data_IF_546124585145
#
_entry.id   IF_546124585145
#
_cell.length_a   1.000
_cell.length_b   1.000
_cell.length_c   1.000
_cell.angle_alpha   90.00
_cell.angle_beta   90.00
_cell.angle_gamma   90.00
#
_symmetry.space_group_name_H-M   'P 1'
#
loop_
_entity.id
_entity.type
_entity.pdbx_description
1 polymer ?
#
# COMPACT_ATOMS: atom_id res chain seq x y z
N UNK A 1 -11.97 -6.35 -2.88
CA UNK A 1 -11.54 -6.79 -4.14
C UNK A 1 -9.95 -7.21 -4.51
N UNK A 2 -9.27 -8.62 -4.42
CA UNK A 2 -8.38 -9.06 -4.57
C UNK A 2 -7.55 -9.06 -5.86
N UNK A 3 -6.38 -8.22 -5.81
CA UNK A 3 -5.40 -8.20 -7.36
C UNK A 3 -3.83 -8.82 -6.50
N UNK A 4 -3.90 -9.78 -7.66
CA UNK A 4 -2.52 -10.15 -6.86
C UNK A 4 -1.50 -10.01 -7.99
N UNK A 5 -0.02 -9.75 -8.01
CA UNK A 5 0.82 -9.18 -8.62
C UNK A 5 1.93 -10.18 -8.21
N UNK A 6 3.33 -10.88 -9.23
CA UNK A 6 4.41 -11.45 -9.46
C UNK A 6 5.34 -11.08 -9.93
N UNK A 7 6.54 -11.01 -9.31
CA UNK A 7 7.50 -10.74 -10.28
C UNK A 7 8.28 -11.74 -9.88
N UNK A 8 8.70 -12.12 -11.43
CA UNK A 8 9.49 -13.58 -11.44
C UNK A 8 10.62 -12.91 -12.69
N UNK A 9 11.85 -13.16 -12.69
CA UNK A 9 12.79 -13.01 -13.42
C UNK A 9 13.00 -11.82 -14.48
N UNK A 10 12.81 -11.26 -13.82
CA UNK A 10 12.54 -9.31 -14.29
C UNK A 10 11.21 -9.00 -14.71
N UNK A 11 10.19 -9.72 -14.51
CA UNK A 11 9.25 -9.74 -15.64
C UNK A 11 8.14 -9.59 -14.33
N UNK A 12 6.68 -8.51 -14.25
CA UNK A 12 5.94 -8.26 -13.43
C UNK A 12 4.97 -9.00 -14.30
N UNK A 13 4.05 -10.45 -13.36
CA UNK A 13 2.89 -10.43 -13.99
C UNK A 13 1.38 -10.21 -13.51
N UNK A 14 0.74 -9.27 -13.35
CA UNK A 14 -1.01 -8.37 -13.03
C UNK A 14 -1.78 -9.07 -13.10
N UNK A 15 -3.15 -9.07 -12.38
CA UNK A 15 -4.02 -9.43 -12.39
C UNK A 15 -4.67 -10.53 -12.25
N UNK A 16 -3.56 -11.80 -11.11
CA UNK A 16 -3.99 -12.70 -11.03
C UNK A 16 -4.99 -13.23 -10.10
N UNK A 17 -5.78 -14.33 -10.59
CA UNK A 17 -6.54 -14.68 -9.46
C UNK A 17 -6.43 -14.93 -8.22
N UNK A 18 -7.29 -15.00 -7.09
CA UNK A 18 -7.02 -15.19 -5.70
C UNK A 18 -7.05 -17.13 -5.78
N UNK A 19 -7.25 -17.59 -6.96
CA UNK A 19 -6.64 -19.32 -7.11
C UNK A 19 -5.20 -19.53 -7.02
N UNK A 20 -4.82 -18.13 -7.74
CA UNK A 20 -3.50 -18.61 -8.01
C UNK A 20 -2.73 -17.66 -6.80
N UNK A 21 -2.80 -17.51 -5.91
CA UNK A 21 -2.19 -17.13 -5.05
C UNK A 21 -1.23 -18.62 -4.25
N UNK A 22 -1.55 -19.52 -3.71
CA UNK A 22 -1.07 -20.75 -3.55
C UNK A 22 -0.08 -21.17 -4.22
N UNK A 23 -0.10 -21.16 -5.65
CA UNK A 23 0.77 -21.72 -6.20
C UNK A 23 2.19 -20.68 -6.57
N UNK A 24 1.84 -19.16 -6.78
CA UNK A 24 2.35 -18.07 -6.45
C UNK A 24 3.44 -18.18 -5.08
N UNK A 25 2.70 -18.49 -3.84
CA UNK A 25 3.85 -18.37 -2.80
C UNK A 25 4.49 -19.82 -2.55
N UNK A 26 4.05 -21.06 -3.32
CA UNK A 26 5.05 -22.16 -3.27
C UNK A 26 6.46 -21.55 -4.20
N UNK A 27 6.67 -20.59 -4.89
CA UNK A 27 7.73 -20.27 -5.87
C UNK A 27 8.29 -19.37 -4.96
N UNK A 28 10.08 -19.86 -4.44
CA UNK A 28 10.36 -19.44 -4.04
C UNK A 28 11.21 -18.31 -4.15
N UNK A 29 11.27 -18.25 -5.66
CA UNK A 29 11.88 -17.50 -6.12
C UNK A 29 10.97 -16.19 -7.02
N UNK A 30 9.86 -16.19 -6.27
CA UNK A 30 8.76 -15.47 -6.57
C UNK A 30 8.64 -14.29 -5.43
N UNK A 31 8.37 -12.69 -5.93
CA UNK A 31 7.75 -12.01 -5.18
C UNK A 31 6.53 -11.78 -4.92
N UNK A 32 5.62 -11.75 -4.33
CA UNK A 32 4.44 -11.61 -4.70
C UNK A 32 4.04 -10.56 -3.63
N UNK A 33 2.87 -9.22 -4.38
CA UNK A 33 2.27 -8.57 -3.99
C UNK A 33 0.52 -8.79 -4.31
N UNK A 34 -0.10 -9.07 -2.94
CA UNK A 34 -1.49 -8.36 -3.03
C UNK A 34 -2.19 -6.93 -2.32
N UNK A 35 -2.55 -7.09 -3.40
CA UNK A 35 -3.20 -5.69 -2.78
C UNK A 35 -5.11 -5.77 -2.91
N UNK A 36 -5.59 -5.49 -1.69
CA UNK A 36 -6.95 -5.70 -1.29
C UNK A 36 -7.49 -4.50 -1.03
N UNK A 37 -8.81 -4.44 -2.17
CA UNK A 37 -9.54 -2.82 -1.98
C UNK A 37 -10.40 -3.24 -1.41
N UNK A 38 -10.87 -2.12 -0.96
CA UNK A 38 -12.29 -2.56 0.06
C UNK A 38 -12.45 -3.64 0.34
N UNK A 39 -11.99 -4.11 1.35
CA UNK A 39 -12.03 -5.85 1.80
C UNK A 39 -12.95 -6.02 2.50
N UNK A 40 -13.83 -7.29 1.82
CA UNK A 40 -14.94 -7.86 2.41
C UNK A 40 -14.69 -9.07 3.48
N UNK A 41 -15.64 -9.48 4.33
CA UNK A 41 -14.96 -10.73 5.17
C UNK A 41 -14.47 -12.04 4.69
N UNK A 42 -14.92 -12.39 3.09
CA UNK A 42 -14.36 -13.09 2.53
C UNK A 42 -13.28 -13.26 1.80
N UNK A 43 -12.91 -11.91 1.60
CA UNK A 43 -11.40 -11.36 1.39
C UNK A 43 -10.39 -11.20 2.36
N UNK A 44 -11.03 -10.99 3.79
CA UNK A 44 -10.06 -11.04 4.74
C UNK A 44 -10.00 -12.68 5.59
N UNK A 45 -11.10 -13.74 5.81
CA UNK A 45 -11.07 -14.74 5.51
C UNK A 45 -9.56 -15.59 4.58
N UNK A 46 -9.72 -15.28 3.45
CA UNK A 46 -8.95 -15.67 2.27
C UNK A 46 -7.79 -15.24 2.57
N UNK A 47 -7.13 -14.37 3.27
CA UNK A 47 -5.56 -13.71 2.88
C UNK A 47 -5.10 -14.40 4.48
N UNK A 48 -6.20 -14.42 5.31
CA UNK A 48 -5.72 -14.80 6.68
C UNK A 48 -5.52 -16.22 6.79
N UNK A 49 -6.51 -17.41 6.04
CA UNK A 49 -5.91 -18.45 5.77
C UNK A 49 -4.75 -18.85 4.57
N UNK A 50 -4.03 -17.98 4.04
CA UNK A 50 -3.39 -18.14 2.94
C UNK A 50 -1.62 -17.52 4.01
N UNK A 51 -2.33 -16.85 4.36
CA UNK A 51 -0.46 -16.34 5.35
C UNK A 51 -0.25 -16.15 6.56
N UNK A 52 -1.59 -16.68 7.21
CA UNK A 52 -1.57 -16.76 8.56
C UNK A 52 -1.15 -15.77 9.60
N UNK A 53 -1.80 -14.66 9.40
CA UNK A 53 -1.41 -13.52 9.71
C UNK A 53 -2.09 -13.45 11.31
N UNK A 54 -1.95 -12.98 12.40
CA UNK A 54 -1.84 -12.84 13.49
C UNK A 54 -3.94 -12.46 13.64
N UNK A 55 -4.62 -12.89 14.57
CA UNK A 55 -5.66 -12.70 14.79
C UNK A 55 -6.00 -10.89 14.86
N UNK A 56 -4.99 -10.46 15.82
CA UNK A 56 -5.27 -8.93 16.15
C UNK A 56 -4.79 -7.88 14.49
N UNK A 57 -3.55 -8.46 13.82
CA UNK A 57 -3.39 -7.73 12.91
C UNK A 57 -4.31 -7.68 12.07
N UNK A 58 -4.95 -8.83 11.76
CA UNK A 58 -5.99 -8.81 10.85
C UNK A 58 -7.63 -7.79 11.09
N UNK A 59 -7.66 -7.65 12.46
CA UNK A 59 -9.02 -6.89 13.10
C UNK A 59 -8.30 -5.48 12.82
N UNK A 60 -7.27 -5.36 12.91
CA UNK A 60 -6.71 -3.79 12.67
C UNK A 60 -6.63 -3.25 11.20
N UNK A 61 -6.78 -4.18 9.92
CA UNK A 61 -6.19 -4.08 8.87
C UNK A 61 -8.14 -4.04 8.74
N UNK A 62 -8.68 -4.59 9.54
CA UNK A 62 -10.57 -4.81 9.04
C UNK A 62 -11.10 -3.48 9.65
N UNK A 63 -10.84 -3.00 10.52
CA UNK A 63 -10.84 -1.59 11.14
C UNK A 63 -11.29 -0.64 10.21
N UNK A 64 -9.37 -0.22 10.06
CA UNK A 64 -9.08 0.76 9.18
C UNK A 64 -9.51 2.31 10.22
N UNK A 65 -8.89 2.09 11.07
CA UNK A 65 -8.59 3.28 11.80
C UNK A 65 -7.75 3.53 12.91
N UNK A 66 -6.42 3.16 12.53
CA UNK A 66 -5.63 3.11 13.31
C UNK A 66 -4.32 4.64 13.43
N UNK A 67 -3.86 4.49 14.41
CA UNK A 67 -2.70 5.52 13.58
C UNK A 67 -1.44 4.75 13.22
N UNK A 68 -0.52 5.42 12.27
CA UNK A 68 0.62 5.16 11.80
C UNK A 68 1.37 4.39 13.33
N UNK A 69 1.96 3.26 12.55
CA UNK A 69 2.99 2.29 13.70
C UNK A 69 3.09 1.26 12.61
N UNK A 70 4.30 0.47 13.38
CA UNK A 70 4.66 -0.79 12.66
C UNK A 70 5.05 -1.78 14.40
N UNK A 71 4.62 -2.64 13.89
CA UNK A 71 4.14 -3.94 14.72
C UNK A 71 4.88 -5.11 14.03
N UNK A 72 6.25 -6.07 15.05
CA UNK A 72 6.70 -6.78 14.65
C UNK A 72 5.85 -8.44 15.14
N UNK A 73 5.49 -9.17 14.04
CA UNK A 73 5.40 -10.60 14.47
C UNK A 73 6.46 -11.46 13.42
N UNK A 74 6.06 -12.92 14.12
CA UNK A 74 6.50 -14.22 13.53
C UNK A 74 6.90 -14.06 11.94
N UNK A 75 7.65 -13.82 11.24
CA UNK A 75 7.57 -13.47 10.16
C UNK A 75 7.71 -12.59 9.24
N UNK A 76 6.99 -11.81 9.89
CA UNK A 76 6.10 -10.34 9.24
C UNK A 76 6.26 -9.23 10.00
N UNK A 77 6.58 -8.50 9.15
CA UNK A 77 5.93 -6.92 9.76
C UNK A 77 4.41 -6.17 9.48
N UNK A 78 3.97 -6.03 10.85
CA UNK A 78 2.63 -5.22 10.06
C UNK A 78 2.64 -3.75 10.24
N UNK A 79 2.53 -3.09 9.61
CA UNK A 79 2.63 -1.30 8.82
C UNK A 79 1.62 -0.64 8.68
N UNK A 80 1.19 0.03 9.26
CA UNK A 80 -0.20 0.90 9.12
C UNK A 80 0.15 2.52 8.71
N UNK A 81 0.01 3.06 7.72
CA UNK A 81 0.96 3.95 7.35
C UNK A 81 -0.87 5.29 6.56
N UNK A 82 -0.75 6.36 6.41
CA UNK A 82 -1.34 7.34 6.43
C UNK A 82 -0.74 8.19 4.43
N UNK A 83 -1.64 7.72 3.97
CA UNK A 83 -1.23 8.17 2.45
C UNK A 83 -2.43 9.73 2.58
N UNK A 84 -1.71 10.33 1.22
CA UNK A 84 -2.43 11.81 1.05
C UNK A 84 -2.93 11.80 -0.48
N UNK A 85 -4.44 11.56 -0.68
CA UNK A 85 -4.85 12.44 -2.25
C UNK A 85 -5.41 13.47 -2.26
N UNK A 86 -4.62 14.24 -2.93
CA UNK A 86 -5.22 15.50 -3.17
C UNK A 86 -6.61 15.32 -4.16
N UNK A 87 -7.67 15.80 -3.53
CA UNK A 87 -9.51 15.58 -3.79
C UNK A 87 -9.18 16.30 -5.26
N UNK A 88 -9.63 15.63 -6.63
CA UNK A 88 -9.31 16.37 -7.67
C UNK A 88 -10.75 17.39 -7.89
N UNK A 89 -11.02 18.23 -7.34
CA UNK A 89 -12.07 19.25 -7.27
C UNK A 89 -12.06 20.43 -7.99
N UNK A 90 -12.59 20.59 -8.77
CA UNK A 90 -12.65 21.92 -10.02
C UNK A 90 -13.45 22.92 -8.54
N UNK A 91 -12.29 23.91 -8.14
CA UNK A 91 -12.76 25.25 -7.22
C UNK A 91 -12.94 25.17 -5.59
N UNK A 92 -12.83 23.90 -5.37
CA UNK A 92 -13.34 23.96 -3.56
C UNK A 92 -11.76 23.23 -3.43
N UNK A 93 -11.28 24.75 -2.63
CA UNK A 93 -10.25 24.04 -1.42
C UNK A 93 -10.51 23.25 -0.62
N UNK A 94 -10.00 22.41 -0.30
CA UNK A 94 -10.28 21.49 1.43
C UNK A 94 -10.44 20.42 0.88
N UNK A 95 -10.80 19.17 0.45
CA UNK A 95 -10.89 18.16 1.25
C UNK A 95 -9.46 17.23 0.76
N UNK A 96 -8.23 17.48 1.46
CA UNK A 96 -7.06 16.10 1.63
C UNK A 96 -7.60 15.44 2.55
N UNK A 97 -8.53 13.92 1.39
CA UNK A 97 -8.41 12.74 1.81
C UNK A 97 -7.33 12.34 2.42
N UNK A 98 -7.09 11.45 3.77
CA UNK A 98 -6.27 10.98 4.39
C UNK A 98 -6.62 9.50 4.25
N UNK A 99 -6.03 8.52 3.70
CA UNK A 99 -6.18 7.33 3.35
C UNK A 99 -5.46 6.42 4.30
N UNK A 100 -6.06 5.69 5.04
CA UNK A 100 -4.88 4.62 5.67
C UNK A 100 -4.95 3.36 4.98
N UNK A 101 -3.19 2.95 4.84
CA UNK A 101 -2.65 1.94 3.92
C UNK A 101 -2.32 0.73 4.85
N UNK A 102 -3.11 -0.41 5.03
CA UNK A 102 -2.44 -1.71 6.22
C UNK A 102 -1.65 -2.44 5.04
N UNK A 103 0.03 -2.63 5.75
CA UNK A 103 0.92 -3.70 4.95
C UNK A 103 1.09 -4.43 5.68
N UNK A 104 1.23 -6.20 5.26
CA UNK A 104 1.84 -6.81 5.85
C UNK A 104 3.41 -7.42 4.74
N UNK A 105 4.40 -6.95 5.45
CA UNK A 105 5.46 -7.39 5.29
C UNK A 105 6.15 -8.74 5.67
N UNK A 106 6.31 -9.82 4.31
CA UNK A 106 6.94 -10.44 4.49
C UNK A 106 8.32 -10.67 3.82
N UNK A 107 9.01 -11.89 4.03
CA UNK A 107 10.42 -12.11 3.26
C UNK A 107 10.35 -11.84 1.82
N UNK A 108 8.86 -12.52 1.07
CA UNK A 108 9.00 -12.34 -0.31
C UNK A 108 7.19 -12.24 -0.50
N UNK A 109 6.96 -11.32 -0.02
CA UNK A 109 5.47 -10.50 0.07
C UNK A 109 5.37 -9.53 0.63
N UNK A 110 4.47 -8.62 -0.12
CA UNK A 110 3.66 -7.71 0.17
C UNK A 110 2.42 -7.53 0.58
N UNK A 111 1.54 -7.59 1.24
CA UNK A 111 -0.26 -7.48 1.48
C UNK A 111 -0.54 -6.09 1.64
N UNK A 112 -1.06 -5.36 0.87
CA UNK A 112 -2.01 -4.37 0.91
C UNK A 112 -3.83 -3.97 1.17
N UNK A 113 -3.87 -3.77 2.49
CA UNK A 113 -5.21 -3.41 2.35
C UNK A 113 -5.65 -1.73 2.36
N UNK A 114 -6.66 -1.77 1.83
CA UNK A 114 -6.86 0.41 1.74
C UNK A 114 -8.29 0.32 0.98
N UNK A 115 -8.93 1.28 1.15
CA UNK A 115 -10.26 1.60 0.97
C UNK A 115 -10.27 2.63 -0.74
N UNK A 116 -11.23 2.30 -1.24
CA UNK A 116 -11.54 3.43 -2.43
C UNK A 116 -10.15 3.22 -2.83
N UNK A 117 -9.92 4.70 -3.90
CA UNK A 117 -8.84 4.81 -4.87
C UNK A 117 -7.78 5.76 -3.95
N UNK A 118 -6.62 4.72 -4.12
CA UNK A 118 -5.33 5.25 -3.77
C UNK A 118 -4.23 5.32 -4.32
N UNK A 119 -3.87 7.07 -4.61
CA UNK A 119 -3.03 7.12 -5.46
C UNK A 119 -1.34 6.56 -5.47
N UNK A 120 -1.19 6.32 -3.87
CA UNK A 120 0.42 6.35 -3.80
C UNK A 120 0.27 4.61 -3.88
N UNK A 121 -0.68 3.67 -3.90
CA UNK A 121 -0.69 2.47 -4.51
C UNK A 121 -0.92 2.49 -5.97
N UNK A 122 -1.44 3.14 -6.81
CA UNK A 122 -1.32 3.18 -7.89
C UNK A 122 -0.18 3.32 -8.90
N UNK A 123 0.39 4.70 -8.25
CA UNK A 123 1.84 5.00 -8.15
C UNK A 123 3.10 3.75 -8.10
N UNK A 124 2.91 3.13 -7.02
CA UNK A 124 3.87 2.21 -6.96
C UNK A 124 3.37 0.88 -7.96
N UNK A 125 2.44 0.97 -8.21
CA UNK A 125 1.80 -0.39 -9.33
C UNK A 125 2.69 0.33 -10.48
N UNK A 126 2.17 1.13 -10.99
CA UNK A 126 3.25 1.82 -12.44
C UNK A 126 4.91 1.99 -12.05
N UNK A 127 5.24 2.21 -11.07
CA UNK A 127 6.63 2.43 -11.10
C UNK A 127 7.10 0.78 -11.07
N UNK A 128 6.80 -0.53 -10.04
CA UNK A 128 7.20 -1.49 -10.17
C UNK A 128 6.78 -2.32 -11.71
N UNK A 129 6.09 -1.94 -11.90
CA UNK A 129 5.94 -2.45 -13.86
C UNK A 129 6.90 -2.29 -14.19
N UNK A 130 7.45 -1.30 -14.34
CA UNK A 130 8.23 -0.26 -15.53
C UNK A 130 9.71 -0.78 -14.57
N UNK A 131 9.81 -1.88 -13.63
CA UNK A 131 11.48 -1.86 -13.17
C UNK A 131 12.42 -2.15 -13.67
N UNK A 132 13.39 -1.54 -14.06
CA UNK A 132 14.67 -2.10 -14.52
C UNK A 132 15.09 -3.23 -13.87
N UNK A 133 15.73 -4.60 -14.71
CA UNK A 133 15.93 -5.76 -13.80
C UNK A 133 17.02 -5.79 -12.98
N UNK A 134 17.51 -4.77 -12.44
CA UNK A 134 18.84 -4.49 -11.48
C UNK A 134 18.48 -4.18 -10.06
N UNK A 135 17.35 -3.77 -10.06
CA UNK A 135 16.75 -3.79 -8.64
C UNK A 135 16.66 -5.35 -7.98
N UNK A 136 16.84 -5.11 -6.40
CA UNK A 136 16.81 -6.05 -5.66
C UNK A 136 15.30 -7.25 -5.87
N UNK A 137 15.56 -8.01 -5.85
CA UNK A 137 13.84 -8.91 -5.73
C UNK A 137 13.24 -9.42 -4.01
N UNK A 138 13.86 -7.85 -3.50
CA UNK A 138 12.89 -8.35 -2.17
C UNK A 138 11.82 -7.30 -1.84
N UNK A 139 11.28 -7.94 -0.75
CA UNK A 139 9.71 -7.62 -0.50
C UNK A 139 10.14 -5.92 -0.23
N UNK A 140 10.89 -5.64 0.85
CA UNK A 140 11.52 -4.36 1.58
C UNK A 140 11.34 -3.83 0.44
N UNK A 141 11.73 -4.01 -0.99
CA UNK A 141 12.50 -3.07 -1.64
C UNK A 141 10.88 -2.40 -2.60
N UNK A 142 9.87 -3.00 -2.81
CA UNK A 142 8.69 -3.18 -2.96
C UNK A 142 8.09 -2.18 -2.03
N UNK A 143 8.42 -2.45 -0.67
CA UNK A 143 7.56 -1.55 0.30
C UNK A 143 8.40 -0.45 0.35
N UNK A 144 9.25 -0.10 0.05
CA UNK A 144 10.12 1.05 0.16
C UNK A 144 9.50 1.90 -0.95
N UNK A 145 9.09 1.67 -2.51
CA UNK A 145 8.92 2.37 -3.56
C UNK A 145 7.22 2.86 -2.96
N UNK A 146 6.36 1.85 -1.94
CA UNK A 146 5.36 1.89 -1.33
C UNK A 146 5.31 3.59 -0.68
N UNK A 147 6.67 3.39 0.34
CA UNK A 147 6.61 4.37 1.32
C UNK A 147 6.75 5.62 0.94
N UNK A 148 7.85 5.60 -0.16
CA UNK A 148 8.21 6.57 -1.17
C UNK A 148 7.38 7.43 -1.58
N UNK A 149 5.96 6.77 -2.13
CA UNK A 149 5.18 7.35 -2.44
C UNK A 149 4.27 8.10 -1.80
N UNK A 150 4.00 7.23 -0.75
CA UNK A 150 3.23 7.79 0.60
C UNK A 150 3.97 9.41 1.17
N UNK A 151 5.59 9.05 0.81
CA UNK A 151 5.70 10.63 1.43
C UNK A 151 5.71 11.48 0.29
N UNK A 152 5.94 11.34 -0.77
CA UNK A 152 5.79 12.14 -1.92
C UNK A 152 4.64 12.59 -1.90
N UNK A 153 3.56 12.00 -1.52
CA UNK A 153 2.22 12.97 -1.79
C UNK A 153 1.76 14.26 -0.45
N UNK A 154 2.78 14.07 0.20
CA UNK A 154 3.25 15.22 1.53
C UNK A 154 3.41 16.32 0.92
N UNK A 155 4.72 16.69 -0.13
CA UNK A 155 4.64 17.80 -0.48
C UNK A 155 3.87 18.71 -1.01
N UNK A 156 3.10 18.40 -2.00
CA UNK A 156 2.32 19.40 -2.14
C UNK A 156 0.48 20.29 -0.90
N UNK A 157 0.83 18.97 -0.44
CA UNK A 157 -0.09 20.01 1.15
C UNK A 157 0.81 20.66 1.70
N UNK A 158 2.26 20.60 1.88
CA UNK A 158 3.10 21.03 2.63
C UNK A 158 3.29 22.65 1.69
N UNK A 159 3.69 22.26 0.53
CA UNK A 159 3.65 23.86 -0.60
C UNK A 159 2.07 24.75 -0.61
N UNK A 160 0.63 24.02 -0.20
CA UNK A 160 -0.21 24.43 0.01
C UNK A 160 -0.64 25.25 1.42
N UNK A 161 0.46 24.72 2.41
CA UNK A 161 0.23 25.20 3.87
C UNK A 161 0.94 26.30 3.93
N UNK A 162 2.22 26.23 3.11
CA UNK A 162 3.49 27.30 3.01
C UNK A 162 2.90 29.07 2.28
N UNK A 163 2.13 28.55 1.15
CA UNK A 163 1.20 29.52 0.51
C UNK A 163 -0.11 30.17 1.57
N UNK A 164 -0.75 29.65 2.29
CA UNK A 164 -1.71 29.73 3.47
C UNK A 164 -1.21 30.49 4.56
N UNK A 165 0.41 30.27 4.87
CA UNK A 165 0.55 31.11 5.81
C UNK A 165 1.61 32.27 4.92
N UNK A 166 1.96 32.48 4.24
CA UNK A 166 2.27 33.54 3.11
C UNK A 166 1.06 34.68 3.30
N UNK A 167 -0.04 34.70 2.72
CA UNK A 167 -0.96 34.43 2.41
C UNK A 167 -2.00 35.26 3.67
N UNK A 168 -1.64 34.76 4.90
CA UNK A 168 -1.54 35.76 6.09
C UNK A 168 -0.71 36.59 6.62
N UNK A 169 0.34 36.82 6.92
CA UNK A 169 1.39 37.73 6.51
C UNK A 169 1.32 38.83 6.03
N UNK A 170 0.73 38.64 4.90
CA UNK A 170 0.90 39.64 3.48
C UNK A 170 -0.50 40.25 4.04
N UNK A 171 -1.57 39.66 4.77
CA UNK A 171 -2.95 40.42 5.22
C UNK A 171 -2.74 40.87 6.31
N UNK A 172 -1.53 41.16 7.32
CA UNK A 172 -1.59 41.28 8.55
C UNK A 172 -0.63 42.94 8.81
#
# INVERSE_FOLDING_TARGET
MISISVYRDGVVKEGLSADSLGEAMRDESALVWVDVIDPTEEDLQIIAAQFHFHPLAMEDARKQNQRAKMDEYDGYLFITMHGYAQAATDGAADETAVEEIDAFLGPRYLVTFHRGECPPIALTRSRWAKRPGRIPDESAFLFYVLFDAVVDGYFPIMDALDDAIDAVEDAA
#
